data_IF_169301033050
#
_entry.id   IF_169301033050
#
_cell.length_a   1.000
_cell.length_b   1.000
_cell.length_c   1.000
_cell.angle_alpha   90.00
_cell.angle_beta   90.00
_cell.angle_gamma   90.00
#
_symmetry.space_group_name_H-M   'P 1'
#
loop_
_entity.id
_entity.type
_entity.pdbx_description
1 polymer ?
#
# COMPACT_ATOMS: atom_id res chain seq x y z
N UNK A 1 -15.88 -1.20 -12.90
CA UNK A 1 -17.03 -1.44 -13.76
C UNK A 1 -17.43 -1.03 -15.13
N UNK A 2 -16.66 -0.21 -15.87
CA UNK A 2 -16.89 0.11 -17.17
C UNK A 2 -15.75 -0.15 -17.20
N UNK A 3 -14.54 -0.16 -16.79
CA UNK A 3 -13.39 -0.78 -17.72
C UNK A 3 -13.52 -2.43 -17.99
N UNK A 4 -14.10 -3.23 -16.83
CA UNK A 4 -14.16 -4.67 -17.44
C UNK A 4 -14.61 -4.81 -18.08
N UNK A 5 -16.55 -4.25 -18.15
CA UNK A 5 -17.17 -3.75 -19.16
C UNK A 5 -16.56 -4.36 -20.50
N UNK A 6 -16.02 -3.41 -20.70
CA UNK A 6 -14.97 -2.45 -21.81
C UNK A 6 -14.00 -3.16 -22.39
N UNK A 7 -13.34 -3.90 -21.79
CA UNK A 7 -11.91 -4.61 -22.15
C UNK A 7 -12.58 -5.92 -22.10
N UNK A 8 -13.19 -7.02 -21.16
CA UNK A 8 -13.14 -7.93 -20.93
C UNK A 8 -15.24 -8.69 -21.88
N UNK A 9 -16.00 -7.69 -21.88
CA UNK A 9 -17.35 -7.72 -22.21
C UNK A 9 -18.38 -8.20 -21.12
N UNK A 10 -17.35 -8.50 -20.01
CA UNK A 10 -18.14 -8.71 -18.86
C UNK A 10 -17.70 -7.84 -17.39
N UNK A 11 -18.34 -7.92 -16.42
CA UNK A 11 -17.99 -6.96 -14.84
C UNK A 11 -17.32 -8.06 -14.03
N UNK A 12 -17.34 -9.57 -14.38
CA UNK A 12 -16.86 -10.36 -13.50
C UNK A 12 -15.22 -10.74 -14.32
N UNK A 13 -14.45 -10.62 -13.48
CA UNK A 13 -12.58 -11.09 -13.89
C UNK A 13 -12.57 -11.80 -13.42
N UNK A 14 -12.11 -13.29 -14.13
CA UNK A 14 -11.70 -14.77 -14.17
C UNK A 14 -10.25 -14.93 -14.15
N UNK A 15 -9.40 -15.27 -12.99
CA UNK A 15 -7.55 -15.29 -13.31
C UNK A 15 -7.72 -16.97 -12.86
N UNK A 16 -7.07 -17.61 -12.92
CA UNK A 16 -6.04 -18.60 -12.32
C UNK A 16 -5.10 -18.32 -11.35
N UNK A 17 -5.11 -19.17 -9.63
CA UNK A 17 -3.69 -19.06 -8.99
C UNK A 17 -3.56 -20.28 -8.86
N UNK A 18 -1.99 -20.40 -9.20
CA UNK A 18 -1.16 -21.84 -8.54
C UNK A 18 -1.56 -22.05 -7.24
N UNK A 19 -1.65 -23.27 -6.81
CA UNK A 19 -1.40 -23.53 -5.09
C UNK A 19 -0.34 -24.18 -4.50
N UNK A 20 -0.18 -24.40 -3.65
CA UNK A 20 1.19 -24.63 -3.04
C UNK A 20 1.58 -26.20 -3.47
N UNK A 21 0.29 -26.86 -3.53
CA UNK A 21 0.49 -28.25 -4.39
C UNK A 21 0.96 -28.79 -5.87
N UNK A 22 0.76 -27.41 -6.32
CA UNK A 22 0.90 -27.19 -7.94
C UNK A 22 -0.33 -27.32 -8.40
N UNK A 23 -1.53 -27.60 -8.05
CA UNK A 23 -2.75 -27.36 -8.79
C UNK A 23 -3.44 -25.81 -8.74
N UNK A 24 -4.18 -25.62 -9.92
CA UNK A 24 -4.56 -24.57 -10.25
C UNK A 24 -6.31 -24.60 -9.93
N UNK A 25 -6.63 -22.87 -9.61
CA UNK A 25 -7.78 -22.63 -9.14
C UNK A 25 -8.27 -21.57 -9.63
N UNK A 26 -9.10 -21.75 -10.20
CA UNK A 26 -10.29 -20.47 -10.40
C UNK A 26 -10.82 -19.38 -9.61
N UNK A 27 -9.82 -18.37 -9.75
CA UNK A 27 -10.95 -17.21 -8.84
C UNK A 27 -11.54 -16.07 -9.77
N UNK A 28 -12.85 -15.62 -9.16
CA UNK A 28 -13.42 -15.03 -9.87
C UNK A 28 -13.82 -13.30 -8.91
N UNK A 29 -13.18 -12.49 -9.90
CA UNK A 29 -13.63 -10.95 -9.19
C UNK A 29 -14.88 -10.11 -9.69
N UNK A 30 -15.63 -9.81 -8.71
CA UNK A 30 -16.99 -9.28 -9.18
C UNK A 30 -17.10 -8.13 -9.22
N UNK A 31 -16.83 -7.10 -10.26
CA UNK A 31 -16.85 -5.52 -10.20
C UNK A 31 -18.02 -5.27 -10.64
N UNK A 32 -18.91 -5.91 -10.57
CA UNK A 32 -20.43 -5.31 -10.85
C UNK A 32 -20.88 -4.70 -9.71
N UNK A 33 -20.51 -5.55 -8.49
CA UNK A 33 -21.05 -5.33 -7.35
C UNK A 33 -20.44 -4.14 -6.54
N UNK A 34 -20.76 -3.68 -5.43
CA UNK A 34 -20.57 -2.98 -4.83
C UNK A 34 -18.96 -2.71 -3.97
N UNK A 35 -17.80 -2.24 -4.33
CA UNK A 35 -16.83 -2.34 -3.84
C UNK A 35 -16.65 -2.19 -2.12
N UNK A 36 -16.08 -3.49 -1.67
CA UNK A 36 -16.13 -3.34 -0.41
C UNK A 36 -15.33 -2.03 0.34
N UNK A 37 -15.45 -1.65 1.52
CA UNK A 37 -14.50 -0.46 2.32
C UNK A 37 -14.47 -1.08 3.80
N UNK A 38 -13.39 -0.84 3.86
CA UNK A 38 -12.53 -1.32 5.39
C UNK A 38 -11.50 -0.33 6.01
N UNK A 39 -12.02 0.11 7.33
CA UNK A 39 -10.66 0.89 7.64
C UNK A 39 -9.35 -0.43 7.83
N UNK A 40 -7.96 0.11 7.79
CA UNK A 40 -6.93 -0.82 8.40
C UNK A 40 -7.24 -1.75 9.66
N UNK A 41 -7.76 -1.50 10.96
CA UNK A 41 -8.18 -1.88 11.83
C UNK A 41 -9.45 -2.87 11.42
N UNK A 42 -10.25 -2.10 10.89
CA UNK A 42 -11.38 -3.14 10.64
C UNK A 42 -10.82 -4.29 9.63
N UNK A 43 -10.10 -4.16 8.90
CA UNK A 43 -9.60 -5.42 7.62
C UNK A 43 -8.75 -6.10 8.51
N UNK A 44 -7.64 -5.69 9.75
CA UNK A 44 -7.08 -7.13 10.72
C UNK A 44 -8.05 -7.77 11.89
N UNK A 45 -9.44 -7.09 12.42
CA UNK A 45 -10.16 -7.74 13.14
C UNK A 45 -11.32 -8.73 12.27
N UNK A 46 -11.35 -8.43 11.36
CA UNK A 46 -12.05 -8.98 10.16
C UNK A 46 -11.55 -10.43 9.83
N UNK A 47 -10.23 -10.44 9.84
CA UNK A 47 -8.94 -11.81 9.67
C UNK A 47 -8.97 -12.49 10.69
N UNK A 48 -8.88 -11.87 11.96
CA UNK A 48 -7.74 -11.98 13.23
C UNK A 48 -9.26 -11.92 14.28
N UNK A 49 -10.26 -13.16 14.40
CA UNK A 49 -11.00 -12.35 15.18
C UNK A 49 -11.45 -12.69 16.48
N UNK A 50 -9.72 -13.39 16.92
CA UNK A 50 -9.44 -13.44 18.45
C UNK A 50 -8.44 -12.39 19.35
N UNK A 51 -8.35 -11.51 18.11
CA UNK A 51 -8.23 -10.01 18.50
C UNK A 51 -9.34 -8.73 18.29
N UNK A 52 -8.88 -8.25 19.84
CA UNK A 52 -9.95 -7.34 19.86
C UNK A 52 -9.76 -5.65 19.68
N UNK A 53 -10.24 -5.31 19.43
CA UNK A 53 -10.33 -3.29 19.02
C UNK A 53 -9.15 -2.71 19.95
N UNK A 54 -9.15 -2.66 21.02
CA UNK A 54 -8.94 -2.37 22.69
C UNK A 54 -7.13 -2.99 22.65
N UNK A 55 -6.88 -4.27 21.30
CA UNK A 55 -5.58 -4.40 21.70
C UNK A 55 -4.57 -3.93 20.46
N UNK A 56 -5.42 -2.98 19.42
CA UNK A 56 -5.01 -2.72 18.58
C UNK A 56 -4.70 -0.67 18.68
N UNK A 57 -5.28 -0.55 19.65
CA UNK A 57 -5.41 0.64 20.12
C UNK A 57 -4.62 1.09 21.19
N UNK A 58 -3.47 0.19 21.68
CA UNK A 58 -2.71 0.51 22.15
C UNK A 58 -1.28 0.00 21.99
N UNK A 59 -0.25 0.51 22.14
CA UNK A 59 1.15 0.38 21.38
C UNK A 59 1.41 -1.56 21.87
N UNK A 60 1.55 -0.72 23.54
CA UNK A 60 1.95 -2.28 23.94
C UNK A 60 1.12 -3.46 24.08
N UNK A 61 -0.04 -3.70 23.91
CA UNK A 61 -0.82 -4.55 23.25
C UNK A 61 -0.59 -4.72 21.77
N UNK A 62 -0.70 -3.91 20.62
CA UNK A 62 -0.68 -4.06 19.60
C UNK A 62 0.83 -4.85 19.43
N UNK A 63 1.83 -4.39 19.50
CA UNK A 63 3.08 -4.95 19.51
C UNK A 63 3.41 -6.41 20.59
N UNK A 64 2.59 -7.06 21.37
CA UNK A 64 2.33 -7.59 22.04
C UNK A 64 1.80 -8.75 20.90
N UNK A 65 0.49 -8.42 20.23
CA UNK A 65 -0.20 -9.06 18.98
C UNK A 65 0.69 -9.37 18.23
N UNK A 66 1.05 -8.83 17.48
CA UNK A 66 2.72 -9.28 16.55
C UNK A 66 3.42 -9.88 16.40
N UNK A 67 3.97 -10.21 17.80
CA UNK A 67 5.06 -11.04 18.59
C UNK A 67 4.14 -12.41 18.65
N UNK A 68 2.65 -12.63 19.04
CA UNK A 68 1.71 -13.99 19.04
C UNK A 68 1.53 -14.16 17.71
N UNK A 69 1.58 -13.53 16.44
CA UNK A 69 1.65 -13.78 15.03
C UNK A 69 2.96 -14.46 14.26
N UNK A 70 4.01 -14.01 15.22
CA UNK A 70 5.32 -14.39 14.59
C UNK A 70 5.88 -12.81 13.78
N UNK A 71 5.28 -11.66 14.14
CA UNK A 71 5.67 -10.61 12.94
C UNK A 71 6.99 -9.74 13.86
N UNK A 72 8.14 -9.54 12.90
CA UNK A 72 9.19 -9.26 13.68
C UNK A 72 9.37 -7.49 13.20
N UNK A 73 8.94 -7.02 14.62
CA UNK A 73 9.30 -5.17 14.65
C UNK A 73 10.14 -4.79 14.78
N UNK A 74 10.33 -3.37 14.14
CA UNK A 74 11.40 -2.57 14.58
C UNK A 74 11.51 -1.85 15.82
N UNK A 75 12.35 -1.53 16.54
CA UNK A 75 12.37 -1.13 18.39
C UNK A 75 11.07 0.59 18.32
N UNK A 76 11.82 0.89 17.37
CA UNK A 76 11.74 2.89 16.89
C UNK A 76 10.39 2.75 15.99
N UNK A 77 9.71 1.83 15.70
CA UNK A 77 8.17 2.10 15.05
C UNK A 77 6.95 2.05 15.81
N UNK A 78 6.27 3.46 16.14
CA UNK A 78 5.46 3.95 16.42
C UNK A 78 4.20 2.70 16.17
N UNK A 79 2.99 3.45 16.99
CA UNK A 79 1.80 2.22 16.30
C UNK A 79 1.01 2.26 15.16
N UNK A 80 1.22 3.30 14.83
CA UNK A 80 0.66 3.40 13.24
C UNK A 80 1.45 2.14 12.39
N UNK A 81 3.08 2.52 12.06
CA UNK A 81 3.47 0.86 11.60
C UNK A 81 3.32 -0.23 12.15
N UNK A 82 3.18 -0.16 13.54
CA UNK A 82 2.82 -1.98 14.20
C UNK A 82 1.44 -2.20 13.63
N UNK A 83 0.71 -1.36 13.64
CA UNK A 83 -0.81 -1.84 13.16
C UNK A 83 -0.88 -1.90 10.91
N UNK A 84 -0.12 -1.65 10.78
CA UNK A 84 0.21 -1.75 9.36
C UNK A 84 0.78 -3.04 9.06
N UNK A 85 2.17 -3.42 9.88
CA UNK A 85 2.87 -4.59 9.74
C UNK A 85 1.89 -5.70 9.83
N UNK A 86 1.01 -5.69 11.25
CA UNK A 86 -0.33 -6.80 11.32
C UNK A 86 -1.03 -6.65 9.86
N UNK A 87 -1.27 -5.50 9.68
CA UNK A 87 -2.18 -6.14 8.26
C UNK A 87 -1.50 -6.34 7.33
N UNK A 88 -0.79 -6.26 6.74
CA UNK A 88 0.18 -7.05 5.68
C UNK A 88 0.30 -8.45 6.01
N UNK A 89 0.66 -8.41 7.06
CA UNK A 89 1.12 -9.92 7.14
C UNK A 89 -0.46 -10.86 7.39
N UNK A 90 -1.40 -10.13 7.58
CA UNK A 90 -2.77 -11.08 8.17
C UNK A 90 -4.04 -10.94 7.18
N UNK A 91 -4.06 -9.51 6.73
CA UNK A 91 -5.36 -9.18 6.15
C UNK A 91 -5.11 -9.08 4.56
N UNK A 92 -3.91 -8.70 4.13
CA UNK A 92 -3.74 -7.77 2.40
C UNK A 92 -4.07 -8.91 1.83
N UNK A 93 -3.20 -10.20 2.09
CA UNK A 93 -3.33 -11.28 0.85
C UNK A 93 -4.63 -11.96 1.02
N UNK A 94 -5.42 -11.51 2.06
CA UNK A 94 -7.04 -11.92 2.24
C UNK A 94 -7.79 -11.34 1.30
N UNK A 95 -7.91 -9.96 0.97
CA UNK A 95 -8.33 -8.92 0.25
C UNK A 95 -9.18 -9.86 -1.35
N UNK A 96 -9.64 -10.38 -1.45
CA UNK A 96 -9.35 -11.41 -2.84
C UNK A 96 -10.84 -10.22 -3.64
N UNK A 97 -11.74 -9.95 -3.16
CA UNK A 97 -12.97 -9.35 -3.99
C UNK A 97 -12.25 -7.62 -4.17
N UNK A 98 -12.44 -6.86 -4.87
CA UNK A 98 -12.44 -5.24 -5.37
C UNK A 98 -12.93 -4.39 -3.66
N UNK A 99 -11.68 -4.05 -2.93
CA UNK A 99 -11.96 -3.55 -1.52
C UNK A 99 -10.34 -2.19 -1.52
N UNK A 100 -11.58 -1.44 -0.86
CA UNK A 100 -10.83 -0.02 -0.57
C UNK A 100 -10.45 -0.28 0.93
N UNK A 101 -8.97 -0.08 0.95
CA UNK A 101 -9.09 -0.10 2.98
C UNK A 101 -8.41 1.29 2.47
N UNK A 102 -8.95 2.03 4.14
CA UNK A 102 -9.12 3.12 4.20
C UNK A 102 -8.68 3.53 5.78
N UNK A 103 -7.99 4.88 6.20
CA UNK A 103 -8.10 5.22 7.44
C UNK A 103 -6.95 4.64 7.65
N UNK A 104 -5.28 4.69 6.95
CA UNK A 104 -3.86 4.31 7.24
C UNK A 104 -3.27 5.24 7.96
N UNK A 105 -2.59 4.90 9.02
CA UNK A 105 -1.80 5.66 10.12
C UNK A 105 -0.73 6.90 9.72
N UNK A 106 -1.19 8.09 10.43
CA UNK A 106 0.02 9.18 9.48
C UNK A 106 1.20 8.72 9.80
N UNK A 107 1.80 7.89 10.81
CA UNK A 107 3.13 7.94 10.89
C UNK A 107 3.93 6.70 9.41
N UNK A 108 2.93 6.37 8.58
CA UNK A 108 3.06 5.75 7.53
C UNK A 108 2.58 6.39 6.08
N UNK A 109 2.06 7.23 6.32
CA UNK A 109 1.07 8.52 5.24
C UNK A 109 1.44 10.10 5.80
N UNK A 110 3.21 10.00 5.22
CA UNK A 110 3.71 11.50 5.22
C UNK A 110 3.10 12.51 4.60
N UNK A 111 2.69 12.39 3.19
CA UNK A 111 2.38 13.08 2.16
C UNK A 111 0.43 13.75 2.11
N UNK A 112 -0.33 12.38 2.78
CA UNK A 112 -1.37 12.35 3.25
C UNK A 112 -2.14 12.85 4.43
N UNK A 113 -2.95 14.38 3.96
CA UNK A 113 -3.94 14.61 5.11
C UNK A 113 -4.39 14.13 6.42
N UNK A 114 -4.61 14.46 7.44
CA UNK A 114 -4.53 13.82 8.48
C UNK A 114 -6.55 14.29 8.35
N UNK A 115 -7.24 12.59 9.31
CA UNK A 115 -8.74 12.95 9.19
C UNK A 115 -8.81 13.95 9.98
N UNK A 116 -9.81 15.22 9.91
CA UNK A 116 -10.05 16.00 10.86
C UNK A 116 -10.63 15.54 11.81
N UNK A 117 -11.85 14.19 12.05
CA UNK A 117 -12.13 13.76 13.53
C UNK A 117 -11.18 12.65 14.30
N UNK A 118 -10.26 12.42 13.74
CA UNK A 118 -9.27 11.70 14.24
C UNK A 118 -7.69 11.78 13.46
N UNK A 119 -7.13 12.65 14.20
CA UNK A 119 -5.77 13.06 13.47
C UNK A 119 -4.45 12.17 13.15
N UNK A 120 -4.68 10.70 14.40
CA UNK A 120 -4.06 9.59 14.32
C UNK A 120 -4.26 8.66 12.80
N UNK A 121 -5.13 8.75 11.87
CA UNK A 121 -5.29 8.86 10.86
C UNK A 121 -5.02 9.33 9.32
N UNK A 122 -4.91 9.29 8.78
CA UNK A 122 -5.28 9.51 7.68
C UNK A 122 -6.68 9.82 6.49
N UNK A 123 -6.54 10.21 5.10
CA UNK A 123 -7.95 10.59 4.63
C UNK A 123 -7.32 9.86 3.26
N UNK A 124 -6.67 8.36 3.69
CA UNK A 124 -5.87 7.70 2.57
C UNK A 124 -6.74 6.30 2.69
N UNK A 125 -6.40 5.95 1.31
CA UNK A 125 -6.89 4.90 0.48
C UNK A 125 -6.08 3.50 0.38
N UNK A 126 -5.72 2.62 -0.10
CA UNK A 126 -5.33 1.66 -1.28
C UNK A 126 -7.04 0.52 -1.25
N UNK A 127 -6.20 0.72 -2.89
CA UNK A 127 -7.29 -0.58 -3.35
C UNK A 127 -7.09 -2.02 -3.66
N UNK A 128 -7.27 -2.89 -3.40
CA UNK A 128 -6.80 -4.40 -3.41
C UNK A 128 -7.72 -4.70 -4.19
N UNK A 129 -7.09 -6.14 -5.02
CA UNK A 129 -8.00 -7.20 -5.99
C UNK A 129 -6.85 -8.09 -5.63
N UNK A 130 -7.96 -9.89 -5.31
CA UNK A 130 -6.92 -10.85 -5.46
C UNK A 130 -6.05 -10.66 -4.26
N UNK A 131 -5.80 -9.98 -2.85
CA UNK A 131 -4.56 -9.74 -2.38
C UNK A 131 -3.79 -8.95 -2.90
N UNK A 132 -3.56 -7.89 -3.84
CA UNK A 132 -2.65 -7.27 -4.72
C UNK A 132 -2.66 -5.82 -4.88
N UNK A 133 -2.09 -4.87 -4.05
CA UNK A 133 -2.45 -3.49 -4.21
C UNK A 133 -2.87 -3.15 -5.59
N UNK A 134 -3.49 -1.96 -6.49
CA UNK A 134 -4.01 -2.04 -7.82
C UNK A 134 -3.31 -0.07 -7.55
N UNK A 135 -4.10 0.26 -6.82
CA UNK A 135 -3.91 2.02 -6.10
C UNK A 135 -4.22 2.27 -5.03
N UNK A 136 -3.61 3.29 -4.86
CA UNK A 136 -3.29 4.16 -3.47
C UNK A 136 -3.79 5.53 -4.06
N UNK A 137 -4.73 5.81 -2.57
CA UNK A 137 -4.97 7.58 -3.22
C UNK A 137 -4.87 8.40 -1.52
N UNK A 138 -5.38 9.44 -1.55
CA UNK A 138 -5.66 10.37 -0.60
C UNK A 138 -5.65 11.66 -0.91
N UNK A 139 -6.39 12.38 0.16
CA UNK A 139 -6.43 13.99 0.23
C UNK A 139 -5.12 14.22 0.29
N UNK A 140 -4.41 15.49 -0.70
CA UNK A 140 -3.25 15.58 -0.32
C UNK A 140 -3.13 17.08 1.04
N UNK A 141 -1.88 16.53 1.34
CA UNK A 141 -1.42 17.12 2.64
C UNK A 141 -1.24 18.79 1.84
N UNK A 142 -1.87 19.95 2.15
CA UNK A 142 -1.50 21.11 1.70
C UNK A 142 -1.09 21.84 2.62
N UNK A 143 -0.69 21.36 3.95
CA UNK A 143 -0.21 22.53 4.85
C UNK A 143 0.87 22.41 4.80
N UNK A 144 1.91 23.14 4.60
CA UNK A 144 2.96 23.71 4.46
C UNK A 144 4.24 22.91 5.73
N UNK A 145 3.51 23.54 6.66
CA UNK A 145 4.27 23.52 8.03
C UNK A 145 4.28 21.83 8.53
N UNK A 146 2.74 21.34 8.25
CA UNK A 146 2.55 19.96 8.72
C UNK A 146 3.40 19.39 7.21
N UNK A 147 3.81 19.91 6.24
CA UNK A 147 4.62 18.71 5.38
C UNK A 147 5.65 19.03 5.49
N UNK A 148 6.35 20.12 6.19
CA UNK A 148 8.10 20.52 6.45
C UNK A 148 8.32 19.44 8.01
N UNK A 149 7.41 19.42 8.89
CA UNK A 149 7.57 18.41 10.07
C UNK A 149 7.89 17.29 9.56
N UNK A 150 7.04 16.62 8.69
CA UNK A 150 6.61 15.20 8.14
C UNK A 150 8.16 14.86 7.49
N UNK A 151 8.29 15.86 6.74
CA UNK A 151 9.61 15.60 5.92
C UNK A 151 11.27 15.58 7.18
N UNK A 152 11.07 16.44 8.11
CA UNK A 152 12.01 16.51 9.04
C UNK A 152 11.88 15.12 9.60
N UNK A 153 11.34 14.44 9.93
CA UNK A 153 10.80 13.25 10.89
C UNK A 153 10.93 12.01 10.06
N UNK A 154 11.06 12.28 8.27
CA UNK A 154 11.38 10.86 7.48
C UNK A 154 12.97 11.00 7.66
N UNK A 155 13.36 12.52 6.98
CA UNK A 155 15.33 12.44 7.38
C UNK A 155 15.62 12.00 9.01
N UNK A 156 15.12 11.72 9.91
CA UNK A 156 15.39 11.22 10.81
C UNK A 156 15.36 10.15 10.80
N UNK A 157 14.18 8.87 10.49
CA UNK A 157 14.11 7.74 10.36
C UNK A 157 15.27 7.12 9.01
N UNK A 158 15.63 7.83 7.84
CA UNK A 158 16.72 7.48 7.23
C UNK A 158 17.91 7.97 7.85
N UNK A 159 18.24 8.73 8.35
CA UNK A 159 19.49 8.71 9.23
C UNK A 159 19.44 7.20 10.27
N UNK A 160 18.31 6.91 10.80
CA UNK A 160 17.88 5.55 11.84
C UNK A 160 17.99 4.30 10.57
N UNK A 161 18.56 4.39 9.15
CA UNK A 161 18.63 2.90 8.60
C UNK A 161 17.26 2.93 7.53
N UNK A 162 16.39 3.89 7.62
CA UNK A 162 15.34 3.81 6.80
C UNK A 162 15.83 3.70 5.11
N UNK A 163 16.39 2.71 4.36
CA UNK A 163 16.56 3.15 2.77
C UNK A 163 15.33 3.81 1.95
N UNK A 164 14.50 3.36 2.56
CA UNK A 164 12.95 4.15 1.81
C UNK A 164 12.81 5.58 2.29
N UNK A 165 12.71 5.98 3.40
CA UNK A 165 12.29 7.50 3.94
C UNK A 165 12.85 8.40 3.06
N UNK A 166 11.78 9.27 2.81
CA UNK A 166 11.92 10.64 2.00
C UNK A 166 12.73 11.49 2.57
N UNK A 167 13.39 12.10 1.45
CA UNK A 167 14.19 13.60 1.31
C UNK A 167 13.91 14.54 1.71
N UNK A 168 14.34 15.58 2.53
CA UNK A 168 13.35 16.86 2.55
C UNK A 168 13.59 17.66 1.73
N UNK A 169 12.50 17.90 0.47
CA UNK A 169 12.12 18.89 -0.45
C UNK A 169 11.74 20.20 -0.23
N UNK A 170 13.03 21.13 0.05
CA UNK A 170 12.69 22.61 0.52
C UNK A 170 11.97 23.20 -1.38
N UNK A 171 12.02 22.99 -1.92
CA UNK A 171 11.41 24.04 -3.05
C UNK A 171 10.33 23.36 -3.13
N UNK A 172 9.48 21.92 -2.70
CA UNK A 172 8.21 21.41 -2.47
C UNK A 172 7.25 22.17 -1.75
N UNK A 173 8.17 22.17 -0.79
CA UNK A 173 7.05 22.81 0.90
C UNK A 173 7.13 24.61 0.68
N UNK A 174 8.25 25.17 -0.19
CA UNK A 174 8.26 26.46 -0.75
C UNK A 174 6.92 26.67 -1.69
N UNK A 175 6.59 25.85 -2.59
CA UNK A 175 5.32 25.68 -3.33
C UNK A 175 3.95 25.14 -2.79
N UNK A 176 4.09 24.55 -1.67
CA UNK A 176 2.71 24.39 -0.95
C UNK A 176 2.29 26.07 0.01
N UNK A 177 3.62 26.91 0.08
CA UNK A 177 3.14 27.87 0.86
C UNK A 177 2.43 28.96 0.05
N UNK A 178 2.82 28.83 -1.35
CA UNK A 178 2.23 29.38 -2.37
C UNK A 178 0.91 29.35 -2.68
N UNK A 179 0.11 28.08 -2.32
CA UNK A 179 -0.99 27.81 -1.58
C UNK A 179 -1.70 26.57 -2.64
N UNK A 180 -1.24 25.45 -2.02
CA UNK A 180 -2.16 24.20 -2.84
C UNK A 180 -3.45 23.94 -2.69
N UNK A 181 -4.85 24.24 -3.21
CA UNK A 181 -6.12 23.93 -2.81
C UNK A 181 -6.77 22.62 -2.34
N UNK A 182 -7.76 22.53 -1.88
CA UNK A 182 -8.16 21.10 -1.56
C UNK A 182 -7.89 19.90 -2.35
N UNK A 183 -7.07 19.36 -2.47
CA UNK A 183 -7.57 18.24 -3.60
C UNK A 183 -6.53 16.90 -3.24
N UNK A 184 -6.95 15.80 -4.17
CA UNK A 184 -6.82 14.52 -3.91
C UNK A 184 -5.86 14.11 -5.12
N UNK A 185 -5.30 13.10 -4.57
CA UNK A 185 -4.19 12.36 -5.69
C UNK A 185 -4.61 10.61 -5.36
N UNK A 186 -4.31 10.10 -6.63
CA UNK A 186 -4.42 8.72 -6.78
C UNK A 186 -3.27 8.40 -7.82
N UNK A 187 -2.86 7.37 -7.39
CA UNK A 187 -2.13 6.50 -8.21
C UNK A 187 -2.44 5.04 -8.63
N UNK A 188 -2.59 4.89 -9.60
CA UNK A 188 -2.80 3.54 -10.45
C UNK A 188 -1.85 2.29 -10.75
N UNK A 189 -1.26 1.01 -10.84
CA UNK A 189 -0.26 0.68 -10.96
C UNK A 189 -0.87 -0.15 -12.60
N UNK A 190 -1.10 0.36 -13.33
CA UNK A 190 -1.35 0.06 -14.44
C UNK A 190 -0.55 -1.15 -15.19
N UNK A 191 0.80 -1.44 -14.66
CA UNK A 191 1.02 -3.04 -15.09
C UNK A 191 0.43 -4.21 -14.04
N UNK A 192 0.05 -3.95 -13.39
CA UNK A 192 -0.85 -5.04 -12.09
C UNK A 192 -2.36 -5.15 -12.67
N UNK A 193 -2.79 -4.06 -13.11
CA UNK A 193 -4.16 -3.58 -13.59
C UNK A 193 -4.27 -4.65 -14.78
N UNK A 194 -3.04 -4.34 -16.00
CA UNK A 194 -2.96 -5.04 -17.05
C UNK A 194 -2.98 -6.98 -16.46
N UNK A 195 -1.97 -7.28 -15.66
CA UNK A 195 -2.03 -8.56 -15.16
C UNK A 195 -3.26 -8.70 -14.99
N UNK A 196 -3.91 -7.99 -13.98
CA UNK A 196 -5.53 -8.46 -13.43
C UNK A 196 -6.21 -8.93 -14.78
N UNK A 197 -6.54 -7.82 -15.62
CA UNK A 197 -7.20 -8.21 -16.75
C UNK A 197 -6.84 -8.88 -17.91
N UNK A 198 -5.57 -9.95 -17.83
CA UNK A 198 -5.32 -10.55 -18.80
C UNK A 198 -4.88 -12.01 -18.11
N UNK A 199 -4.90 -12.11 -17.12
CA UNK A 199 -4.86 -13.56 -16.35
C UNK A 199 -3.25 -13.70 -16.03
N UNK A 200 -2.34 -12.63 -16.21
CA UNK A 200 -0.97 -13.01 -16.01
C UNK A 200 -0.88 -12.66 -14.58
N UNK A 201 0.07 -14.17 -14.28
CA UNK A 201 0.55 -14.42 -13.18
C UNK A 201 2.35 -13.83 -12.78
N UNK A 202 2.42 -13.20 -13.89
CA UNK A 202 3.55 -12.65 -13.46
C UNK A 202 3.53 -10.80 -14.32
N UNK A 203 4.39 -10.16 -13.87
CA UNK A 203 4.27 -8.80 -14.52
C UNK A 203 5.16 -8.94 -16.18
N UNK A 204 6.41 -9.69 -15.98
CA UNK A 204 6.98 -10.00 -16.97
C UNK A 204 6.18 -10.30 -18.34
N UNK A 205 5.03 -10.96 -18.36
CA UNK A 205 4.30 -11.27 -19.23
C UNK A 205 2.86 -9.99 -19.62
N UNK A 206 3.26 -9.08 -18.85
CA UNK A 206 2.47 -7.57 -19.59
C UNK A 206 3.44 -6.96 -20.11
N UNK A 207 5.14 -6.57 -19.51
CA UNK A 207 6.00 -5.98 -20.42
C UNK A 207 6.63 -6.53 -21.21
N UNK A 208 6.64 -5.55 -22.64
CA UNK A 208 7.07 -6.21 -23.82
C UNK A 208 8.80 -6.57 -23.69
N UNK A 209 9.45 -5.69 -22.79
CA UNK A 209 11.03 -5.87 -22.44
C UNK A 209 11.14 -6.10 -21.25
N UNK A 210 11.01 -6.98 -20.58
CA UNK A 210 11.10 -6.70 -18.82
C UNK A 210 12.60 -6.80 -19.16
N UNK A 211 13.00 -6.24 -17.60
CA UNK A 211 14.46 -6.19 -17.12
C UNK A 211 14.65 -7.58 -16.62
N UNK A 212 15.64 -8.30 -17.43
CA UNK A 212 16.29 -9.51 -17.29
C UNK A 212 17.72 -9.17 -16.60
N UNK A 213 18.25 -10.37 -15.82
CA UNK A 213 19.75 -10.54 -15.01
C UNK A 213 21.22 -10.35 -16.86
N UNK A 214 21.45 -10.10 -16.51
CA UNK A 214 23.00 -9.91 -17.87
C UNK A 214 23.05 -11.36 -17.75
N UNK A 215 23.72 -11.85 -19.09
CA UNK A 215 24.29 -13.39 -19.48
C UNK A 215 25.98 -12.65 -18.79
N UNK A 216 26.55 -12.43 -18.84
CA UNK A 216 27.70 -11.29 -18.23
C UNK A 216 27.90 -10.26 -17.28
N UNK A 217 28.24 -10.08 -16.04
CA UNK A 217 28.32 -9.24 -15.31
C UNK A 217 29.45 -8.23 -16.43
N UNK A 218 29.10 -6.79 -16.54
CA UNK A 218 29.71 -5.98 -17.19
C UNK A 218 31.22 -5.99 -16.52
N UNK A 219 32.12 -6.31 -17.24
CA UNK A 219 33.47 -6.00 -17.61
C UNK A 219 33.33 -4.49 -16.95
N UNK A 220 34.14 -4.36 -15.97
CA UNK A 220 34.55 -2.74 -15.31
C UNK A 220 35.61 -2.38 -16.20
N UNK A 221 35.15 -1.41 -17.54
CA UNK A 221 36.03 -0.89 -18.49
C UNK A 221 36.19 0.26 -17.64
N UNK A 222 37.55 0.78 -16.80
CA UNK A 222 37.90 1.44 -16.56
C UNK A 222 38.12 2.61 -17.78
N UNK A 223 36.86 3.52 -17.72
CA UNK A 223 37.45 4.57 -18.74
C UNK A 223 38.43 5.85 -18.14
N UNK A 224 39.72 5.01 -18.48
CA UNK A 224 40.54 5.80 -18.51
C UNK A 224 40.92 7.26 -20.09
N UNK A 225 40.29 8.52 -19.71
CA UNK A 225 40.54 9.60 -20.72
C UNK A 225 40.36 10.72 -19.59
#
# INVERSE_FOLDING_TARGET
RSITQKVLGTTTVVNTRTLADGSEETVEYDFGKAFERLTVVDAILRYNPDIKPEQLADDASARQVAKNLGIHLKDGWGLGKVQIEIFEATAEHRLMQPTFITEYPKEVSPLARCKDSNPFVTERFEFFVGGREIANGFSELNDAEDQAERFQAQVAEKEAGDDEAMFYDEDYVMALEYGLPPTAGEGIGIDRLAMLLTNSASIRDVILFPAMRPEHKADSRKDEE
#
